data_IF_651094291237
#
_entry.id   IF_651094291237
#
_cell.length_a   1.000
_cell.length_b   1.000
_cell.length_c   1.000
_cell.angle_alpha   90.00
_cell.angle_beta   90.00
_cell.angle_gamma   90.00
#
_symmetry.space_group_name_H-M   'P 1'
#
loop_
_entity.id
_entity.type
_entity.pdbx_description
1 polymer ?
#
# COMPACT_ATOMS: atom_id res chain seq x y z
N UNK A 1 9.47 15.08 1.51
CA UNK A 1 8.53 13.96 2.38
C UNK A 1 8.02 15.20 3.64
N UNK A 2 8.38 16.03 4.30
CA UNK A 2 7.69 16.49 5.38
C UNK A 2 6.62 16.83 5.45
N UNK A 3 5.69 17.61 4.06
CA UNK A 3 4.76 17.93 3.91
C UNK A 3 3.61 16.62 4.27
N UNK A 4 3.83 15.80 3.22
CA UNK A 4 3.60 14.09 3.23
C UNK A 4 3.37 13.94 4.80
N UNK A 5 4.45 13.72 5.66
CA UNK A 5 4.75 13.43 7.13
C UNK A 5 3.62 14.58 8.30
N UNK A 6 3.22 15.38 7.44
CA UNK A 6 2.75 16.52 8.53
C UNK A 6 1.06 15.96 8.06
N UNK A 7 0.60 15.80 7.24
CA UNK A 7 -0.44 15.14 7.04
C UNK A 7 -1.05 14.03 7.59
N UNK A 8 -0.32 13.15 7.56
CA UNK A 8 -0.02 12.06 8.10
C UNK A 8 -0.36 11.95 9.45
N UNK A 9 0.54 13.06 10.28
CA UNK A 9 0.35 13.22 11.33
C UNK A 9 -0.86 14.24 11.83
N UNK A 10 -1.49 15.40 11.10
CA UNK A 10 -2.77 15.42 10.97
C UNK A 10 -4.24 14.55 10.51
N UNK A 11 -3.88 13.30 10.80
CA UNK A 11 -4.94 12.51 10.54
C UNK A 11 -5.30 12.83 9.19
N UNK A 12 -4.83 13.14 8.15
CA UNK A 12 -5.77 13.37 6.61
C UNK A 12 -5.07 12.31 5.43
N UNK A 13 -4.98 10.71 6.05
CA UNK A 13 -4.16 10.48 5.16
C UNK A 13 -4.50 10.38 3.80
N UNK A 14 -6.14 10.46 3.74
CA UNK A 14 -6.59 10.64 1.79
C UNK A 14 -5.52 12.20 1.11
N UNK A 15 -5.71 12.74 2.02
CA UNK A 15 -5.14 14.26 1.67
C UNK A 15 -3.35 13.92 1.48
N UNK A 16 -2.74 13.21 2.28
CA UNK A 16 -1.56 12.77 2.10
C UNK A 16 -1.08 12.09 0.68
N UNK A 17 -1.78 10.98 0.49
CA UNK A 17 -2.10 10.25 -0.47
C UNK A 17 -2.26 11.21 -1.84
N UNK A 18 -3.33 11.88 -2.14
CA UNK A 18 -3.19 12.35 -3.34
C UNK A 18 -1.71 13.59 -3.73
N UNK A 19 -1.41 14.21 -2.54
CA UNK A 19 -0.21 15.06 -2.48
C UNK A 19 0.47 14.13 -3.13
N UNK A 20 1.10 12.87 -2.96
CA UNK A 20 1.69 11.82 -2.94
C UNK A 20 1.96 11.16 -4.74
N UNK A 21 1.05 11.29 -4.72
CA UNK A 21 0.51 10.99 -5.87
C UNK A 21 0.88 11.96 -6.96
N UNK A 22 0.45 13.00 -6.99
CA UNK A 22 0.62 14.55 -7.70
C UNK A 22 2.12 14.25 -7.71
N UNK A 23 3.20 14.20 -6.59
CA UNK A 23 4.38 14.68 -6.73
C UNK A 23 5.22 13.59 -7.75
N UNK A 24 4.36 12.01 -7.06
CA UNK A 24 4.70 10.83 -7.90
C UNK A 24 4.50 10.94 -9.36
N UNK A 25 3.71 11.72 -9.67
CA UNK A 25 3.79 11.36 -11.28
C UNK A 25 4.53 13.30 -12.10
N UNK A 26 4.72 14.16 -11.27
CA UNK A 26 6.09 15.23 -11.30
C UNK A 26 7.01 14.83 -11.81
N UNK A 27 7.56 13.53 -10.84
CA UNK A 27 9.31 12.91 -10.28
C UNK A 27 8.83 11.59 -10.70
N UNK A 28 8.70 10.92 -11.57
CA UNK A 28 8.74 9.08 -11.63
C UNK A 28 9.83 8.67 -11.23
N UNK A 29 10.75 9.26 -11.19
CA UNK A 29 12.31 8.80 -10.85
C UNK A 29 12.72 8.78 -9.53
N UNK A 30 11.64 9.74 -8.66
CA UNK A 30 12.34 9.81 -7.26
C UNK A 30 11.59 8.73 -5.82
N UNK A 31 12.81 7.65 -6.03
CA UNK A 31 12.12 6.00 -5.37
C UNK A 31 11.83 6.61 -3.62
N UNK A 32 12.37 8.00 -3.05
CA UNK A 32 11.67 7.51 -2.00
C UNK A 32 10.07 8.30 -1.57
N UNK A 33 9.19 8.73 -2.61
CA UNK A 33 8.15 9.19 -2.80
C UNK A 33 7.41 8.31 -3.04
N UNK A 34 7.84 7.00 -3.88
CA UNK A 34 7.20 5.48 -4.09
C UNK A 34 7.11 4.98 -2.80
N UNK A 35 7.96 5.12 -1.87
CA UNK A 35 8.24 4.18 -0.67
C UNK A 35 7.59 4.87 0.25
N UNK A 36 7.03 6.03 0.28
CA UNK A 36 6.72 7.40 0.94
C UNK A 36 4.89 6.84 0.99
N UNK A 37 4.51 6.88 -0.45
CA UNK A 37 3.29 6.26 -0.53
C UNK A 37 2.74 4.90 -0.35
N UNK A 38 3.23 3.72 -0.71
CA UNK A 38 3.31 2.46 -0.45
C UNK A 38 3.22 2.01 1.04
N UNK A 39 3.47 2.89 1.83
CA UNK A 39 3.72 3.10 3.34
C UNK A 39 2.78 4.00 3.58
N UNK A 40 2.12 4.55 3.09
CA UNK A 40 0.74 5.68 3.46
C UNK A 40 -0.29 4.41 3.33
N UNK A 41 -0.50 3.79 1.91
CA UNK A 41 -1.67 2.71 1.45
C UNK A 41 -1.08 2.02 2.37
N UNK A 42 -0.35 1.05 2.80
CA UNK A 42 -0.41 0.02 3.67
C UNK A 42 -0.74 0.44 5.08
N UNK A 43 -0.45 0.84 5.24
CA UNK A 43 -0.54 1.39 7.04
C UNK A 43 -1.90 2.39 7.29
N UNK A 44 -1.90 3.33 6.92
CA UNK A 44 -2.81 4.58 7.13
C UNK A 44 -3.89 4.08 6.67
N UNK A 45 -4.19 3.54 5.48
CA UNK A 45 -5.66 3.70 4.49
C UNK A 45 -5.51 2.33 4.08
N UNK A 46 -4.72 1.24 4.88
CA UNK A 46 -5.18 -0.48 4.44
C UNK A 46 -5.75 -0.89 3.39
N UNK A 47 -4.91 -0.59 2.42
CA UNK A 47 -4.90 -1.11 0.56
C UNK A 47 -3.77 -1.53 0.28
N UNK A 48 -3.53 -2.80 0.62
CA UNK A 48 -2.30 -3.27 0.87
C UNK A 48 -2.37 -3.83 -1.21
N UNK A 49 -3.43 -3.81 -2.20
CA UNK A 49 -3.15 -3.85 -3.13
C UNK A 49 -2.92 -2.71 -4.07
N UNK A 50 -3.24 -1.31 -3.61
CA UNK A 50 -2.54 -0.20 -4.27
C UNK A 50 -0.99 -0.21 -3.87
N UNK A 51 -0.56 0.00 -2.60
CA UNK A 51 0.82 -0.48 -1.91
C UNK A 51 1.56 -1.28 -2.83
N UNK A 52 0.78 -2.56 -3.22
CA UNK A 52 1.53 -3.58 -3.76
C UNK A 52 2.02 -2.87 -5.36
N UNK A 53 1.00 -2.95 -6.13
CA UNK A 53 1.10 -1.95 -7.77
C UNK A 53 2.23 -0.67 -7.35
N UNK A 54 2.05 0.25 -6.43
CA UNK A 54 2.65 0.79 -6.38
C UNK A 54 4.28 0.96 -6.24
N UNK A 55 4.88 -0.23 -5.59
CA UNK A 55 6.18 -0.89 -5.13
C UNK A 55 6.43 -1.83 -6.41
N UNK A 56 5.37 -2.26 -7.34
CA UNK A 56 5.55 -2.41 -8.41
C UNK A 56 6.17 -1.49 -9.49
N UNK A 57 5.38 -0.61 -10.00
CA UNK A 57 5.81 -0.32 -10.40
C UNK A 57 6.89 0.76 -10.29
N UNK A 58 7.53 1.19 -8.93
CA UNK A 58 8.48 1.47 -8.23
C UNK A 58 9.78 0.58 -8.83
N UNK A 59 9.85 -0.42 -8.66
CA UNK A 59 11.19 -2.07 -9.00
C UNK A 59 11.08 -1.97 -10.61
N UNK A 60 9.98 -1.58 -11.55
CA UNK A 60 10.48 -1.09 -12.87
C UNK A 60 11.15 -0.24 -13.19
N UNK A 61 11.10 1.01 -12.24
CA UNK A 61 11.85 2.44 -12.44
C UNK A 61 12.70 2.47 -11.70
N UNK A 62 13.18 1.87 -10.47
CA UNK A 62 14.69 2.45 -9.91
C UNK A 62 16.06 1.95 -10.63
N UNK A 63 16.80 2.46 -10.66
CA UNK A 63 18.32 2.34 -10.87
C UNK A 63 18.55 1.06 -10.49
N UNK A 64 19.94 0.64 -11.17
CA UNK A 64 20.55 -0.63 -10.65
C UNK A 64 21.08 -0.30 -9.71
N UNK A 65 21.45 -0.52 -8.40
CA UNK A 65 22.25 -0.27 -6.95
C UNK A 65 21.66 0.95 -6.32
N UNK A 66 20.60 1.39 -6.35
CA UNK A 66 19.57 2.11 -6.12
C UNK A 66 19.32 1.29 -4.58
N UNK A 67 19.77 2.18 -2.96
CA UNK A 67 19.56 1.79 -1.51
C UNK A 67 18.50 1.11 -1.37
N UNK A 68 17.28 1.43 -2.23
CA UNK A 68 15.83 1.43 -2.02
C UNK A 68 15.55 0.06 -2.85
N UNK A 69 16.62 -0.75 -3.34
CA UNK A 69 15.69 -1.77 -3.84
C UNK A 69 15.29 -2.70 -3.31
N UNK A 70 16.48 -3.48 -2.55
CA UNK A 70 16.55 -4.52 -1.56
C UNK A 70 15.17 -4.10 -0.49
N UNK A 71 14.72 -3.09 -0.04
CA UNK A 71 13.23 -2.42 0.75
C UNK A 71 12.44 -3.10 -0.13
N UNK A 72 12.49 -2.31 -1.27
CA UNK A 72 10.90 -2.32 -2.50
C UNK A 72 10.83 -3.89 -2.66
N UNK A 73 11.94 -4.69 -3.04
CA UNK A 73 11.81 -5.92 -2.67
C UNK A 73 11.24 -7.05 -1.99
N UNK A 74 11.60 -6.73 -0.42
CA UNK A 74 10.64 -7.29 0.73
C UNK A 74 10.02 -7.06 1.15
N UNK A 75 9.08 -5.73 0.49
CA UNK A 75 7.93 -5.03 0.84
C UNK A 75 6.87 -5.79 -0.34
N UNK A 76 7.23 -5.98 -1.45
CA UNK A 76 6.12 -6.66 -2.76
C UNK A 76 6.12 -7.95 -2.53
N UNK A 77 7.01 -8.54 -1.89
CA UNK A 77 7.28 -10.09 -1.12
C UNK A 77 6.12 -10.32 -0.43
N UNK A 78 6.43 -9.22 0.77
CA UNK A 78 5.28 -9.35 2.23
C UNK A 78 4.08 -8.71 1.92
N UNK A 79 3.75 -7.92 0.65
CA UNK A 79 2.28 -7.95 0.19
C UNK A 79 1.48 -8.45 -0.62
N UNK A 80 2.17 -9.44 -1.49
CA UNK A 80 2.04 -10.23 -1.99
C UNK A 80 1.22 -11.64 -1.56
N UNK A 81 2.10 -12.29 -0.14
CA UNK A 81 1.85 -13.14 0.92
C UNK A 81 0.51 -12.39 1.74
N UNK A 82 0.87 -11.32 1.63
CA UNK A 82 -0.47 -10.87 2.20
C UNK A 82 -1.90 -10.71 1.79
N UNK A 83 -1.73 -9.96 0.65
CA UNK A 83 -2.63 -10.23 -0.24
C UNK A 83 -3.54 -11.75 -0.64
N UNK A 84 -2.35 -12.76 -1.17
CA UNK A 84 -2.35 -14.03 -2.00
C UNK A 84 -3.55 -14.60 -0.10
N UNK A 85 -3.10 -14.36 1.07
CA UNK A 85 -3.87 -14.52 2.61
C UNK A 85 -5.04 -13.94 2.15
N UNK A 86 -5.16 -12.90 2.13
CA UNK A 86 -6.93 -12.68 1.97
C UNK A 86 -7.41 -12.90 0.91
N UNK A 87 -6.95 -13.40 0.11
CA UNK A 87 -7.97 -14.18 -1.15
C UNK A 87 -8.40 -15.71 -0.63
N UNK A 88 -7.18 -16.40 0.49
CA UNK A 88 -7.73 -17.51 0.74
C UNK A 88 -8.57 -17.71 2.47
N UNK A 89 -9.14 -16.71 2.52
CA UNK A 89 -9.88 -16.41 3.67
C UNK A 89 -11.22 -16.72 3.07
N UNK A 90 -11.88 -17.78 3.14
CA UNK A 90 -13.30 -18.63 2.77
C UNK A 90 -14.45 -17.63 4.22
N UNK A 91 -15.19 -16.67 3.19
CA UNK A 91 -16.37 -15.78 4.07
C UNK A 91 -16.97 -16.96 4.70
N UNK A 92 -16.73 -17.15 5.98
CA UNK A 92 -18.01 -17.65 7.04
C UNK A 92 -19.65 -17.19 6.29
N UNK A 93 -20.20 -18.29 5.82
CA UNK A 93 -21.13 -18.10 5.39
C UNK A 93 -21.66 -17.58 6.53
N UNK A 94 -22.82 -16.85 6.79
CA UNK A 94 -23.21 -16.29 7.92
C UNK A 94 -24.24 -17.62 8.50
N UNK A 95 -23.82 -18.30 9.14
CA UNK A 95 -24.98 -19.00 9.53
C UNK A 95 -26.49 -18.32 10.76
N UNK A 96 -26.84 -17.51 9.71
CA UNK A 96 -28.18 -17.46 10.06
C UNK A 96 -29.28 -17.84 9.40
N UNK A 97 -29.92 -18.97 10.18
CA UNK A 97 -31.04 -19.62 9.46
C UNK A 97 -31.12 -21.32 9.61
N UNK A 98 -31.63 -21.31 10.91
CA UNK A 98 -32.11 -22.64 11.07
C UNK A 98 -32.68 -23.35 12.84
N UNK A 99 -33.10 -22.13 13.15
CA UNK A 99 -34.14 -22.64 14.22
C UNK A 99 -35.74 -21.96 14.06
N UNK A 100 -36.73 -22.80 13.11
CA UNK A 100 -37.55 -22.81 13.37
C UNK A 100 -38.01 -22.82 14.80
N UNK A 101 -38.30 -21.98 15.55
CA UNK A 101 -39.14 -22.10 16.80
C UNK A 101 -40.48 -22.92 16.13
N UNK A 102 -41.24 -23.65 17.54
CA UNK A 102 -42.43 -23.94 16.92
C UNK A 102 -42.73 -25.45 16.25
#
# INVERSE_FOLDING_TARGET
VLLARGLQRRRQPAAAERLLAALQHRLPGETSLAVARARLLEWSLRRPAAAHEVVSAALLAVPSGSPHLADLERRRVRLELRLARSSRRPRRPAQRELFPGW
#
